data_IF_330856513218
#
_entry.id   IF_330856513218
#
_cell.length_a   1.000
_cell.length_b   1.000
_cell.length_c   1.000
_cell.angle_alpha   90.00
_cell.angle_beta   90.00
_cell.angle_gamma   90.00
#
_symmetry.space_group_name_H-M   'P 1'
#
loop_
_entity.id
_entity.type
_entity.pdbx_description
1 polymer ?
#
# COMPACT_ATOMS: atom_id res chain seq x y z
N UNK A 1 11.38 10.61 -1.93
CA UNK A 1 11.39 8.74 -1.70
C UNK A 1 10.42 8.29 -2.62
N UNK A 2 10.46 7.22 -3.35
CA UNK A 2 9.52 6.58 -4.40
C UNK A 2 8.34 5.88 -3.35
N UNK A 3 7.50 5.90 -3.95
CA UNK A 3 6.31 6.12 -2.84
C UNK A 3 6.15 4.88 -2.72
N UNK A 4 5.49 4.05 -1.39
CA UNK A 4 4.74 3.21 -1.36
C UNK A 4 4.37 1.69 -2.09
N UNK A 5 3.53 2.87 -3.18
CA UNK A 5 2.79 1.91 -4.16
C UNK A 5 4.00 1.76 -4.88
N UNK A 6 4.76 2.15 -5.63
CA UNK A 6 5.74 1.80 -6.73
C UNK A 6 6.53 0.47 -6.08
N UNK A 7 7.10 0.27 -4.70
CA UNK A 7 7.45 -0.79 -4.44
C UNK A 7 7.12 -2.15 -3.92
N UNK A 8 5.39 -1.96 -3.97
CA UNK A 8 4.54 -2.92 -4.52
C UNK A 8 4.86 -3.48 -5.16
N UNK A 9 4.50 -2.71 -6.24
CA UNK A 9 4.72 -3.33 -7.97
C UNK A 9 6.01 -4.21 -8.11
N UNK A 10 7.07 -3.38 -7.96
CA UNK A 10 8.58 -4.53 -8.01
C UNK A 10 8.78 -5.56 -7.21
N UNK A 11 7.32 -5.69 -6.27
CA UNK A 11 7.53 -7.12 -5.10
C UNK A 11 7.10 -8.02 -6.34
N UNK A 12 5.41 -7.67 -7.20
CA UNK A 12 5.32 -8.47 -7.95
C UNK A 12 6.37 -9.06 -9.19
N UNK A 13 7.10 -8.03 -9.56
CA UNK A 13 8.23 -8.65 -10.50
C UNK A 13 9.02 -9.44 -10.25
N UNK A 14 9.56 -9.29 -9.06
CA UNK A 14 10.61 -10.12 -8.10
C UNK A 14 9.58 -11.79 -8.10
N UNK A 15 8.24 -11.79 -7.62
CA UNK A 15 8.47 -13.17 -7.60
C UNK A 15 7.92 -13.85 -8.86
N UNK A 16 7.58 -12.76 -9.53
CA UNK A 16 7.38 -13.54 -10.99
C UNK A 16 9.08 -14.14 -12.19
N UNK A 17 9.78 -13.17 -11.54
CA UNK A 17 11.21 -13.43 -11.92
C UNK A 17 11.73 -15.04 -11.34
N UNK A 18 11.12 -14.93 -9.98
CA UNK A 18 11.73 -16.06 -9.12
C UNK A 18 11.03 -17.06 -9.16
N UNK A 19 9.88 -16.84 -9.87
CA UNK A 19 9.20 -18.15 -10.40
C UNK A 19 9.41 -18.70 -11.62
N UNK A 20 9.56 -17.65 -12.83
CA UNK A 20 10.11 -17.85 -14.16
C UNK A 20 11.88 -18.97 -13.91
N UNK A 21 12.67 -18.05 -13.16
CA UNK A 21 13.90 -19.17 -12.78
C UNK A 21 13.42 -20.28 -12.60
N UNK A 22 12.90 -20.79 -11.49
CA UNK A 22 12.83 -22.24 -10.92
C UNK A 22 12.47 -22.73 -12.24
N UNK A 23 11.00 -22.35 -13.21
CA UNK A 23 10.65 -23.30 -14.20
C UNK A 23 11.34 -23.51 -15.09
N UNK A 24 12.08 -22.67 -15.38
CA UNK A 24 13.19 -22.65 -16.71
C UNK A 24 14.08 -24.12 -16.01
N UNK A 25 15.01 -23.29 -14.54
CA UNK A 25 16.10 -24.20 -14.40
C UNK A 25 15.97 -25.41 -13.55
N UNK A 26 14.71 -25.38 -12.78
CA UNK A 26 14.43 -26.66 -11.74
C UNK A 26 14.89 -26.56 -10.54
N UNK A 27 15.70 -25.30 -10.48
CA UNK A 27 16.59 -24.84 -8.82
C UNK A 27 15.91 -24.29 -8.29
N UNK A 28 16.10 -24.06 -6.95
CA UNK A 28 14.62 -24.26 -5.76
C UNK A 28 15.95 -22.94 -4.92
N UNK A 29 16.33 -21.76 -5.15
CA UNK A 29 16.98 -21.28 -3.88
C UNK A 29 15.87 -20.88 -2.48
N UNK A 30 16.07 -21.62 -1.41
CA UNK A 30 15.45 -21.57 -0.46
C UNK A 30 15.56 -20.60 0.71
N UNK A 31 16.52 -20.04 0.64
CA UNK A 31 16.95 -18.63 0.87
C UNK A 31 16.22 -17.58 0.82
N UNK A 32 16.12 -17.32 -0.84
CA UNK A 32 15.05 -16.12 -0.84
C UNK A 32 13.83 -16.66 -0.96
N UNK A 33 13.15 -17.98 -1.91
CA UNK A 33 11.94 -18.12 -1.26
C UNK A 33 11.73 -17.97 0.30
N UNK A 34 12.07 -18.52 0.94
CA UNK A 34 11.76 -17.83 2.72
C UNK A 34 11.80 -16.19 2.83
N UNK A 35 12.54 -15.77 2.11
CA UNK A 35 12.40 -13.94 2.43
C UNK A 35 11.01 -13.93 1.72
N UNK A 36 10.63 -13.82 0.28
CA UNK A 36 9.68 -13.70 -0.45
C UNK A 36 8.38 -14.33 0.30
N UNK A 37 8.39 -15.16 1.06
CA UNK A 37 7.05 -15.68 2.12
C UNK A 37 6.98 -14.45 3.62
N UNK A 38 8.41 -14.46 3.89
CA UNK A 38 8.48 -13.52 4.72
C UNK A 38 7.62 -11.74 5.01
N UNK A 39 8.40 -11.59 3.42
CA UNK A 39 7.17 -10.27 2.73
C UNK A 39 5.65 -10.42 3.05
N UNK A 40 5.86 -11.29 2.43
CA UNK A 40 4.07 -12.02 2.22
C UNK A 40 2.98 -11.51 3.57
N UNK A 41 4.30 -11.58 4.96
CA UNK A 41 3.66 -11.74 5.89
C UNK A 41 3.21 -10.13 6.82
N UNK A 42 3.85 -8.84 5.54
CA UNK A 42 4.31 -7.92 6.06
C UNK A 42 3.20 -6.94 4.91
N UNK A 43 3.10 -7.68 3.80
CA UNK A 43 2.24 -7.34 2.65
C UNK A 43 1.00 -8.28 2.49
N UNK A 44 0.09 -7.74 3.09
CA UNK A 44 -1.17 -9.17 2.98
C UNK A 44 -1.58 -9.21 1.20
N UNK A 45 -1.85 -8.17 0.59
CA UNK A 45 -2.63 -7.74 -0.47
C UNK A 45 -1.90 -6.58 -1.51
N UNK A 46 -1.79 -6.96 -2.74
CA UNK A 46 -1.10 -5.85 -4.00
C UNK A 46 -2.22 -5.89 -4.91
N UNK A 47 -2.30 -4.25 -4.96
CA UNK A 47 -3.36 -3.93 -5.97
C UNK A 47 -2.46 -3.96 -7.52
N UNK A 48 -3.06 -4.98 -8.70
CA UNK A 48 -2.13 -4.63 -9.78
C UNK A 48 -2.61 -3.53 -10.93
N UNK A 49 -3.92 -3.62 -10.71
CA UNK A 49 -4.47 -2.15 -11.49
C UNK A 49 -6.24 -2.42 -11.25
N UNK A 50 -6.33 -1.25 -10.66
CA UNK A 50 -8.10 -0.99 -10.28
C UNK A 50 -8.02 -2.17 -9.36
N UNK A 51 -9.29 -2.60 -9.43
CA UNK A 51 -9.95 -3.64 -8.70
C UNK A 51 -9.40 -5.10 -8.40
N UNK A 52 -7.95 -5.36 -9.37
CA UNK A 52 -7.15 -6.38 -9.59
C UNK A 52 -6.70 -6.44 -8.43
N UNK A 53 -6.64 -7.14 -7.23
CA UNK A 53 -6.31 -7.73 -6.12
C UNK A 53 -5.44 -9.05 -6.51
N UNK A 54 -3.81 -8.79 -6.04
CA UNK A 54 -3.12 -10.07 -6.43
C UNK A 54 -2.64 -10.61 -5.14
N UNK A 55 -2.42 -11.96 -4.71
CA UNK A 55 -2.21 -12.43 -3.55
C UNK A 55 -0.74 -13.15 -3.93
N UNK A 56 0.63 -12.85 -3.19
CA UNK A 56 1.88 -13.28 -3.47
C UNK A 56 1.68 -14.43 -2.80
N UNK A 57 1.15 -14.56 -1.61
CA UNK A 57 1.31 -16.36 -0.77
C UNK A 57 0.70 -17.49 -1.81
N UNK A 58 -0.80 -16.77 -2.60
CA UNK A 58 -1.18 -17.93 -3.71
C UNK A 58 -0.46 -17.89 -4.82
N UNK A 59 0.33 -17.12 -5.15
CA UNK A 59 0.94 -17.31 -6.44
C UNK A 59 1.76 -18.28 -6.40
N UNK A 60 2.73 -17.42 -5.29
CA UNK A 60 4.19 -18.71 -4.81
C UNK A 60 3.93 -20.22 -4.52
N UNK A 61 2.25 -20.38 -3.95
CA UNK A 61 1.90 -21.57 -3.78
C UNK A 61 1.52 -22.26 -4.85
N UNK A 62 0.97 -21.85 -6.17
CA UNK A 62 0.21 -22.56 -7.12
C UNK A 62 1.68 -22.67 -7.89
N UNK A 63 2.70 -21.64 -8.21
CA UNK A 63 3.26 -22.29 -9.17
C UNK A 63 4.56 -23.11 -8.47
N UNK A 64 4.46 -23.03 -7.19
CA UNK A 64 5.73 -23.59 -6.76
C UNK A 64 5.18 -24.93 -5.98
N UNK A 65 4.19 -25.36 -6.79
CA UNK A 65 3.41 -26.86 -5.96
C UNK A 65 4.47 -28.10 -5.35
N UNK A 66 4.70 -28.08 -6.68
CA UNK A 66 6.11 -29.02 -6.87
C UNK A 66 7.37 -29.48 -5.93
N UNK A 67 8.11 -27.88 -5.12
CA UNK A 67 8.88 -27.49 -4.00
C UNK A 67 8.12 -27.52 -2.98
N UNK A 68 6.83 -27.25 -2.75
CA UNK A 68 6.54 -26.75 -1.39
C UNK A 68 6.82 -28.64 -0.83
N UNK A 69 7.00 -28.22 0.84
CA UNK A 69 7.55 -28.79 1.80
C UNK A 69 6.23 -28.84 2.78
N UNK A 70 6.65 -29.84 3.64
CA UNK A 70 5.36 -29.54 5.01
C UNK A 70 5.63 -28.22 5.88
N UNK A 71 7.25 -27.88 5.78
CA UNK A 71 7.14 -26.89 6.67
C UNK A 71 6.23 -25.23 6.34
N UNK A 72 6.24 -25.73 4.60
CA UNK A 72 5.74 -24.16 4.25
C UNK A 72 4.40 -24.31 4.14
N UNK A 73 4.09 -25.41 4.48
CA UNK A 73 2.42 -24.91 4.92
C UNK A 73 2.21 -24.72 6.33
N UNK A 74 2.91 -25.05 6.92
CA UNK A 74 2.57 -23.74 8.36
C UNK A 74 2.66 -22.17 8.00
N UNK A 75 3.75 -22.19 7.32
CA UNK A 75 4.26 -20.53 7.13
C UNK A 75 3.24 -20.02 5.76
N UNK A 76 1.98 -21.04 5.51
CA UNK A 76 0.81 -20.64 4.35
C UNK A 76 -0.10 -20.01 5.61
N UNK A 77 -0.44 -21.13 6.10
CA UNK A 77 -1.38 -21.20 7.67
C UNK A 77 -1.27 -19.27 8.20
N UNK A 78 0.04 -19.03 8.86
CA UNK A 78 0.35 -18.08 9.28
C UNK A 78 0.52 -16.98 8.43
N UNK A 79 0.44 -16.87 7.07
CA UNK A 79 -0.06 -15.65 6.24
C UNK A 79 -1.38 -15.40 6.44
N UNK A 80 -1.82 -16.27 6.05
CA UNK A 80 -3.61 -15.95 6.60
C UNK A 80 -3.80 -15.64 6.90
N UNK A 81 -3.58 -16.09 9.07
CA UNK A 81 -4.19 -15.57 9.84
C UNK A 81 -3.87 -14.27 10.39
N UNK A 82 -2.38 -14.28 9.63
CA UNK A 82 -2.14 -12.66 9.51
C UNK A 82 -2.68 -11.73 8.56
N UNK A 83 -3.44 -12.11 7.70
CA UNK A 83 -4.23 -11.26 6.74
C UNK A 83 -5.32 -11.22 6.95
N UNK A 84 -6.30 -12.22 7.63
CA UNK A 84 -7.32 -11.74 8.26
C UNK A 84 -7.30 -11.10 9.43
N UNK A 85 -6.55 -11.11 10.32
CA UNK A 85 -5.83 -10.21 11.86
C UNK A 85 -5.89 -8.57 11.21
N UNK A 86 -4.71 -8.05 9.82
CA UNK A 86 -4.74 -7.20 9.10
C UNK A 86 -6.61 -6.60 8.53
N UNK A 87 -7.19 -7.21 8.26
CA UNK A 87 -8.26 -6.94 7.46
C UNK A 87 -8.95 -6.77 8.98
N UNK A 88 -9.68 -7.66 10.01
CA UNK A 88 -10.37 -7.07 11.15
C UNK A 88 -9.65 -5.71 11.91
N UNK A 89 -8.29 -5.38 11.62
CA UNK A 89 -8.35 -4.59 12.62
C UNK A 89 -8.24 -2.91 11.45
N UNK A 90 -8.41 -3.14 10.09
CA UNK A 90 -8.26 -2.28 9.40
C UNK A 90 -10.16 -1.96 9.41
N UNK A 91 -10.75 -2.69 9.35
CA UNK A 91 -11.75 -2.92 9.32
C UNK A 91 -12.70 -1.81 10.88
N UNK A 92 -12.21 -2.37 12.15
CA UNK A 92 -12.40 -1.62 13.02
C UNK A 92 -11.73 -0.23 13.41
N UNK A 93 -10.68 0.45 12.96
CA UNK A 93 -10.03 1.57 12.81
C UNK A 93 -11.20 2.49 11.18
N UNK A 94 -11.64 1.64 10.66
CA UNK A 94 -12.05 2.36 9.55
C UNK A 94 -13.08 3.53 9.66
N UNK A 95 -13.46 3.44 10.32
CA UNK A 95 -15.25 4.19 10.96
C UNK A 95 -14.32 5.63 11.48
N UNK A 96 -13.48 5.04 12.39
CA UNK A 96 -12.46 6.51 13.06
C UNK A 96 -11.60 7.21 12.00
N UNK A 97 -10.93 6.38 10.85
CA UNK A 97 -10.22 7.38 9.70
C UNK A 97 -11.38 7.78 9.00
N UNK A 98 -12.25 7.38 9.05
CA UNK A 98 -13.07 8.42 8.16
C UNK A 98 -13.79 9.71 8.78
N UNK A 99 -13.98 9.60 10.25
CA UNK A 99 -14.56 10.77 10.78
C UNK A 99 -13.61 11.83 10.86
N UNK A 100 -12.10 11.00 11.06
CA UNK A 100 -10.91 11.92 11.11
C UNK A 100 -10.57 12.94 9.75
N UNK A 101 -10.56 12.26 8.69
CA UNK A 101 -10.35 12.82 7.59
C UNK A 101 -11.77 13.96 7.01
N UNK A 102 -12.80 13.13 7.68
CA UNK A 102 -14.26 14.49 7.28
C UNK A 102 -13.76 15.69 8.02
N UNK A 103 -13.26 15.51 9.60
CA UNK A 103 -13.04 16.72 10.31
C UNK A 103 -12.49 17.35 9.39
N UNK A 104 -10.91 16.47 9.12
CA UNK A 104 -10.06 17.59 8.42
C UNK A 104 -10.48 18.22 7.44
N UNK A 105 -11.06 17.44 6.21
CA UNK A 105 -11.72 17.69 5.23
C UNK A 105 -12.44 19.61 5.52
N UNK A 106 -13.51 19.18 6.05
CA UNK A 106 -14.07 20.20 6.70
C UNK A 106 -13.21 21.86 7.63
N UNK A 107 -12.24 21.42 8.23
CA UNK A 107 -11.63 22.19 9.18
C UNK A 107 -10.61 22.83 7.51
N UNK A 108 -10.37 22.17 6.57
CA UNK A 108 -9.96 23.04 5.31
C UNK A 108 -10.09 23.79 4.56
N UNK A 109 -11.64 23.00 4.22
CA UNK A 109 -12.54 23.99 3.20
C UNK A 109 -12.80 25.19 4.41
N UNK A 110 -13.15 24.98 5.59
CA UNK A 110 -13.20 26.50 6.02
C UNK A 110 -12.25 27.68 6.33
N UNK A 111 -10.81 26.82 6.22
CA UNK A 111 -9.96 27.67 5.96
C UNK A 111 -9.72 28.18 4.61
N UNK A 112 -9.70 27.46 3.78
CA UNK A 112 -9.95 27.97 2.14
C UNK A 112 -10.93 29.20 2.09
N UNK A 113 -12.53 28.93 2.49
CA UNK A 113 -12.94 29.83 2.15
C UNK A 113 -13.34 31.66 2.98
N UNK A 114 -12.54 31.06 3.94
CA UNK A 114 -12.24 32.07 4.92
C UNK A 114 -10.54 33.07 3.97
N UNK A 115 -9.90 32.50 3.54
CA UNK A 115 -8.67 33.04 2.42
C UNK A 115 -9.54 33.35 1.73
N UNK A 116 -10.12 32.92 0.93
CA UNK A 116 -11.05 33.20 -0.47
C UNK A 116 -12.13 34.08 -0.55
N UNK A 117 -12.55 34.88 1.23
CA UNK A 117 -13.18 35.61 1.32
C UNK A 117 -12.47 36.98 1.52
N UNK A 118 -11.33 37.02 2.15
CA UNK A 118 -10.09 38.10 2.57
C UNK A 118 -10.33 39.11 1.04
N UNK A 119 -10.43 40.52 0.99
CA UNK A 119 -10.61 41.30 0.05
C UNK A 119 -8.91 41.22 -0.13
N UNK A 120 -8.57 41.08 -1.80
CA UNK A 120 -7.34 41.14 -2.32
C UNK A 120 -6.46 42.73 -1.87
N UNK A 121 -5.48 42.79 -0.75
CA UNK A 121 -4.60 44.21 -0.98
C UNK A 121 -3.50 44.57 -1.47
N UNK A 122 -3.40 44.57 -2.60
CA UNK A 122 -2.58 45.23 -3.92
C UNK A 122 -0.67 45.30 -2.98
N UNK A 123 -0.98 45.91 -1.88
CA UNK A 123 0.43 45.34 -1.33
C UNK A 123 0.81 44.14 -0.22
N UNK A 124 -0.17 43.13 -0.65
CA UNK A 124 -0.13 41.47 0.31
C UNK A 124 -0.57 40.56 -0.73
N UNK A 125 -0.35 40.60 -2.01
CA UNK A 125 -0.73 40.13 -3.22
C UNK A 125 0.26 38.73 -3.33
N UNK A 126 1.63 38.83 -2.88
CA UNK A 126 2.17 37.31 -2.61
C UNK A 126 2.01 37.16 -1.37
N UNK A 127 1.25 37.40 -0.66
CA UNK A 127 1.34 36.81 0.66
C UNK A 127 0.51 35.89 0.41
N UNK A 128 -0.52 36.39 0.58
CA UNK A 128 -1.97 35.62 0.11
C UNK A 128 -2.14 34.87 -1.15
N UNK A 129 -1.10 34.75 -1.85
CA UNK A 129 -1.09 33.86 -2.89
C UNK A 129 -0.04 32.82 -2.50
N UNK A 130 1.04 33.41 -1.37
CA UNK A 130 1.68 31.79 -1.27
C UNK A 130 0.71 31.30 0.27
N UNK A 131 -0.27 31.72 1.16
CA UNK A 131 -1.55 30.82 1.60
C UNK A 131 -2.09 30.21 1.32
N UNK A 132 -2.49 30.98 -0.10
CA UNK A 132 -3.50 29.79 -0.41
C UNK A 132 -3.18 28.74 -1.23
N UNK A 133 -1.81 28.62 -2.08
CA UNK A 133 -0.74 27.65 -2.35
C UNK A 133 -0.59 26.73 -1.62
N UNK A 134 0.09 27.52 -0.12
CA UNK A 134 0.38 26.49 0.73
C UNK A 134 -1.03 25.16 1.37
N UNK A 135 -1.77 26.03 1.49
CA UNK A 135 -3.21 25.49 2.11
C UNK A 135 -4.08 24.32 0.76
N UNK A 136 -3.48 24.72 -0.28
CA UNK A 136 -3.70 23.64 -1.36
C UNK A 136 -3.08 22.41 -0.83
N UNK A 137 -1.83 22.67 -1.20
CA UNK A 137 -0.58 21.39 -1.05
C UNK A 137 -0.86 20.66 0.07
N UNK A 138 -1.76 21.14 1.55
CA UNK A 138 -1.93 20.51 2.13
C UNK A 138 -3.12 19.17 2.34
N UNK A 139 -4.07 19.59 0.85
CA UNK A 139 -4.81 18.27 0.75
C UNK A 139 -3.96 17.49 -0.33
N UNK A 140 -3.18 17.51 -1.30
CA UNK A 140 -2.65 17.09 -2.32
C UNK A 140 -1.75 16.32 -1.47
N UNK A 141 -1.00 16.12 -0.64
CA UNK A 141 0.20 15.75 -0.14
C UNK A 141 0.01 15.20 1.85
#
# INVERSE_FOLDING_TARGET
EPSEIDQRDKYVGVCALFVLHFQIFRTLDKKLYKSLLDVCKKVPAITLTANIIWLADRFLLCKMASAAKVAEKKNVQSIKIQRETFLQQKAQTLTKDVQSYYLFVSSWMMKMESILSKVQSVDKFTEDLSNRCSIFIQVIF
#
